data_IF_525393655780
#
_entry.id   IF_525393655780
#
_cell.length_a   1.000
_cell.length_b   1.000
_cell.length_c   1.000
_cell.angle_alpha   90.00
_cell.angle_beta   90.00
_cell.angle_gamma   90.00
#
_symmetry.space_group_name_H-M   'P 1'
#
loop_
_entity.id
_entity.type
_entity.pdbx_description
1 polymer ?
#
# COMPACT_ATOMS: atom_id res chain seq x y z
N UNK A 1 15.14 -9.02 32.52
CA UNK A 1 14.31 -8.37 33.88
C UNK A 1 13.17 -6.99 33.49
N UNK A 2 13.83 -6.59 32.59
CA UNK A 2 12.99 -5.47 31.50
C UNK A 2 11.67 -5.72 31.29
N UNK A 3 11.27 -6.92 30.09
CA UNK A 3 10.31 -7.33 29.45
C UNK A 3 9.08 -7.71 30.93
N UNK A 4 9.56 -8.47 31.85
CA UNK A 4 8.78 -9.10 33.56
C UNK A 4 8.09 -7.56 34.13
N UNK A 5 9.24 -6.89 34.26
CA UNK A 5 9.09 -5.40 34.77
C UNK A 5 7.89 -4.72 34.50
N UNK A 6 8.11 -4.70 33.25
CA UNK A 6 6.61 -3.67 32.23
C UNK A 6 5.47 -4.75 31.95
N UNK A 7 5.79 -6.10 32.10
CA UNK A 7 4.23 -6.69 32.26
C UNK A 7 3.73 -6.30 33.73
N UNK A 8 4.37 -6.85 34.60
CA UNK A 8 4.10 -6.72 35.77
C UNK A 8 3.12 -5.00 35.73
N UNK A 9 3.99 -4.26 35.68
CA UNK A 9 3.70 -2.48 36.14
C UNK A 9 2.51 -1.87 34.73
N UNK A 10 2.32 -2.69 33.96
CA UNK A 10 0.97 -2.99 32.86
C UNK A 10 -0.02 -3.03 33.90
N UNK A 11 -0.43 -4.45 34.45
CA UNK A 11 -1.02 -5.00 35.11
C UNK A 11 -1.67 -3.86 36.10
N UNK A 12 -0.46 -3.24 37.07
CA UNK A 12 -0.93 -2.32 38.01
C UNK A 12 -1.25 -1.08 37.39
N UNK A 13 -0.69 -0.45 36.31
CA UNK A 13 -1.69 0.47 35.21
C UNK A 13 -2.65 -0.11 35.41
N UNK A 14 -2.99 -0.84 35.00
CA UNK A 14 -4.61 -1.77 34.06
C UNK A 14 -5.45 -1.28 35.42
N UNK A 15 -5.37 -2.19 36.76
CA UNK A 15 -5.86 -1.78 37.96
C UNK A 15 -6.25 -0.37 38.56
N UNK A 16 -5.17 0.49 38.33
CA UNK A 16 -4.77 2.23 38.88
C UNK A 16 -5.95 3.01 37.98
N UNK A 17 -6.25 2.41 36.91
CA UNK A 17 -7.24 3.19 35.91
C UNK A 17 -8.32 2.52 35.85
N UNK A 18 -8.97 1.59 36.27
CA UNK A 18 -9.87 0.89 36.78
C UNK A 18 -10.47 0.32 35.36
N UNK A 19 -9.29 -0.34 34.61
CA UNK A 19 -9.80 -0.72 33.43
C UNK A 19 -9.65 -2.30 33.67
N UNK A 20 -10.31 -3.19 32.57
CA UNK A 20 -10.77 -4.42 32.72
C UNK A 20 -9.11 -5.22 32.55
N UNK A 21 -8.75 -5.68 33.46
CA UNK A 21 -7.59 -6.90 33.59
C UNK A 21 -7.38 -7.54 31.97
N UNK A 22 -6.41 -6.93 31.53
CA UNK A 22 -6.02 -7.60 30.16
C UNK A 22 -5.08 -8.77 30.16
N UNK A 23 -5.92 -9.76 29.30
CA UNK A 23 -5.85 -11.18 29.30
C UNK A 23 -4.04 -11.50 29.03
N UNK A 24 -3.25 -11.71 29.62
CA UNK A 24 -2.02 -12.20 30.06
C UNK A 24 -1.40 -13.08 28.15
N UNK A 25 -2.21 -13.16 27.35
CA UNK A 25 -2.03 -13.51 25.87
C UNK A 25 -1.48 -11.81 25.00
N UNK A 26 -2.56 -10.75 25.57
CA UNK A 26 -1.85 -9.92 25.03
C UNK A 26 -0.84 -9.37 24.93
N UNK A 27 0.17 -9.70 25.98
CA UNK A 27 1.77 -9.49 26.19
C UNK A 27 2.66 -10.70 25.30
N UNK A 28 3.50 -10.39 24.46
CA UNK A 28 4.08 -11.18 23.40
C UNK A 28 5.91 -10.65 23.57
N UNK A 29 6.36 -11.02 24.71
CA UNK A 29 7.95 -10.75 25.40
C UNK A 29 8.84 -11.84 23.83
N UNK A 30 10.46 -11.09 23.71
CA UNK A 30 10.94 -11.48 23.27
C UNK A 30 11.56 -13.07 23.41
N UNK A 31 11.22 -13.72 24.56
CA UNK A 31 11.47 -14.73 25.09
C UNK A 31 10.45 -15.87 25.02
N UNK A 32 9.07 -16.02 23.87
CA UNK A 32 8.08 -16.24 23.98
C UNK A 32 8.51 -17.22 22.45
N UNK A 33 8.18 -18.26 22.07
CA UNK A 33 7.92 -18.95 20.98
C UNK A 33 7.39 -18.25 20.16
N UNK A 34 5.92 -17.85 21.03
CA UNK A 34 5.04 -17.09 19.55
C UNK A 34 5.66 -15.46 19.28
N UNK A 35 6.85 -14.87 19.81
CA UNK A 35 7.78 -13.85 19.84
C UNK A 35 8.09 -13.54 18.51
N UNK A 36 8.87 -13.85 17.69
CA UNK A 36 9.22 -14.23 16.39
C UNK A 36 7.95 -13.94 15.10
N UNK A 37 7.16 -14.97 15.20
CA UNK A 37 5.94 -15.90 14.21
C UNK A 37 4.89 -14.20 14.04
N UNK A 38 4.63 -13.56 15.72
CA UNK A 38 3.54 -12.29 15.98
C UNK A 38 4.47 -11.32 15.18
N UNK A 39 5.86 -10.77 15.36
CA UNK A 39 6.44 -10.09 15.10
C UNK A 39 6.31 -10.20 13.24
N UNK A 40 6.65 -11.21 12.36
CA UNK A 40 6.66 -11.10 11.37
C UNK A 40 5.10 -11.15 10.83
N UNK A 41 4.34 -11.76 11.00
CA UNK A 41 2.83 -12.03 10.77
C UNK A 41 1.92 -10.80 10.04
N UNK A 42 2.77 -9.33 9.67
CA UNK A 42 2.41 -8.50 9.14
C UNK A 42 3.51 -7.41 8.44
N UNK A 43 4.66 -7.66 8.65
CA UNK A 43 5.87 -7.22 8.46
C UNK A 43 5.68 -7.42 6.81
N UNK A 44 5.93 -5.96 6.29
CA UNK A 44 5.63 -6.18 4.52
C UNK A 44 6.82 -5.91 3.61
N UNK A 45 8.32 -4.86 4.57
CA UNK A 45 9.36 -4.58 4.05
C UNK A 45 10.55 -5.74 4.73
N UNK A 46 11.05 -6.63 4.18
CA UNK A 46 11.67 -7.51 4.87
C UNK A 46 13.47 -6.92 5.23
N UNK A 47 13.22 -5.77 4.75
CA UNK A 47 14.53 -4.89 4.66
C UNK A 47 15.09 -4.67 6.06
N UNK A 48 14.02 -4.56 6.41
CA UNK A 48 14.01 -4.17 8.13
C UNK A 48 13.76 -5.16 9.31
N UNK A 49 13.35 -5.93 8.47
CA UNK A 49 13.91 -6.99 9.61
C UNK A 49 14.86 -8.16 9.34
N UNK A 50 16.09 -8.18 8.21
CA UNK A 50 17.37 -8.76 8.22
C UNK A 50 18.28 -7.47 8.76
N UNK A 51 18.01 -6.40 9.13
CA UNK A 51 19.46 -5.70 9.50
C UNK A 51 19.70 -5.86 11.05
N UNK A 52 21.27 -6.06 11.34
CA UNK A 52 21.54 -6.25 12.42
C UNK A 52 21.54 -4.85 12.95
N UNK A 53 21.45 -4.17 12.48
CA UNK A 53 21.41 -2.48 12.92
C UNK A 53 20.22 -1.92 14.01
N UNK A 54 18.74 -2.72 12.79
CA UNK A 54 17.27 -2.40 13.81
C UNK A 54 17.26 -3.18 15.12
N UNK A 55 16.96 -2.18 15.99
CA UNK A 55 16.47 -2.50 17.12
C UNK A 55 14.64 -3.15 17.16
N UNK A 56 14.93 -4.56 17.76
CA UNK A 56 13.48 -5.13 17.66
C UNK A 56 12.83 -4.63 19.19
N UNK A 57 11.42 -4.50 18.82
CA UNK A 57 10.80 -4.13 20.35
C UNK A 57 10.86 -5.27 21.28
N UNK A 58 11.02 -4.50 22.83
CA UNK A 58 10.93 -5.25 23.75
C UNK A 58 9.74 -6.14 24.42
N UNK A 59 8.88 -5.34 23.65
CA UNK A 59 7.78 -6.20 23.91
C UNK A 59 6.61 -5.78 22.72
N UNK A 60 5.90 -7.22 22.37
CA UNK A 60 4.36 -6.59 21.48
C UNK A 60 3.24 -6.78 22.33
N UNK A 61 2.27 -5.55 22.32
CA UNK A 61 1.32 -5.49 22.54
C UNK A 61 0.54 -5.65 21.96
N UNK A 62 -0.83 -6.60 21.91
CA UNK A 62 -2.23 -6.52 21.17
C UNK A 62 -3.07 -6.71 21.99
N UNK A 63 -3.61 -5.44 21.52
CA UNK A 63 -4.77 -4.76 22.82
C UNK A 63 -6.21 -5.90 22.32
N UNK A 64 -6.93 -6.09 22.99
CA UNK A 64 -8.08 -6.76 23.63
C UNK A 64 -9.31 -5.63 22.73
N UNK A 65 -9.35 -4.56 23.07
CA UNK A 65 -9.79 -3.35 23.63
C UNK A 65 -9.01 -1.86 23.26
N UNK A 66 -10.37 -0.86 23.94
CA UNK A 66 -10.11 0.45 24.03
C UNK A 66 -8.50 0.71 25.06
N UNK A 67 -9.30 -0.24 26.24
CA UNK A 67 -8.73 0.09 27.23
C UNK A 67 -7.45 -0.61 27.72
N UNK A 68 -7.36 -1.83 26.73
CA UNK A 68 -5.94 -1.76 26.68
C UNK A 68 -5.20 -1.11 26.09
N UNK A 69 -5.43 -0.41 25.66
CA UNK A 69 -4.73 0.56 24.28
C UNK A 69 -4.62 1.72 25.47
N UNK A 70 -5.31 2.29 26.06
CA UNK A 70 -4.70 3.18 27.04
C UNK A 70 -3.47 2.44 28.30
N UNK A 71 -3.97 1.58 28.80
CA UNK A 71 -3.15 0.88 29.88
C UNK A 71 -1.50 1.05 29.22
N UNK A 72 -1.34 -0.11 27.90
CA UNK A 72 -0.27 0.13 27.00
C UNK A 72 0.34 1.43 26.79
N UNK A 73 -0.40 2.86 26.56
CA UNK A 73 0.26 4.29 26.65
C UNK A 73 0.52 4.93 28.01
N UNK A 74 -0.24 4.58 28.77
CA UNK A 74 0.45 4.82 30.40
C UNK A 74 1.20 3.95 30.79
N UNK A 75 1.08 2.99 30.59
CA UNK A 75 2.57 1.94 31.11
C UNK A 75 4.18 2.71 29.86
N UNK A 76 3.80 2.91 29.23
CA UNK A 76 5.02 2.76 27.97
C UNK A 76 5.39 4.47 28.80
N UNK A 77 4.12 5.38 28.57
CA UNK A 77 4.79 6.75 29.10
C UNK A 77 5.25 6.64 30.49
N UNK A 78 5.46 5.37 31.92
CA UNK A 78 5.53 6.04 33.07
C UNK A 78 6.74 5.10 33.35
N UNK A 79 7.15 4.21 32.16
CA UNK A 79 8.40 3.43 31.90
C UNK A 79 9.26 4.51 30.84
N UNK A 80 9.49 4.95 30.26
CA UNK A 80 10.12 5.83 28.92
C UNK A 80 10.37 4.86 27.80
N UNK A 81 9.19 3.85 27.70
CA UNK A 81 8.91 3.08 26.82
C UNK A 81 8.47 3.64 25.29
N UNK A 82 9.31 3.93 23.81
CA UNK A 82 8.50 4.58 23.27
C UNK A 82 7.44 3.29 22.83
N UNK A 83 6.38 4.03 22.48
CA UNK A 83 5.49 3.35 21.45
C UNK A 83 4.82 3.68 19.97
N UNK A 84 5.24 1.83 19.57
CA UNK A 84 5.01 2.38 18.02
C UNK A 84 3.78 1.73 17.65
N UNK A 85 3.10 1.98 16.92
CA UNK A 85 1.60 1.89 16.90
C UNK A 85 1.90 0.80 15.06
N UNK A 86 1.14 -0.62 15.57
CA UNK A 86 1.53 -1.09 14.02
C UNK A 86 -0.04 -1.54 13.89
N UNK A 87 -0.72 -1.20 12.73
CA UNK A 87 -2.12 -1.77 11.85
C UNK A 87 -1.86 -2.90 11.01
N UNK A 88 -1.54 -2.61 9.70
CA UNK A 88 -1.59 -3.45 8.62
C UNK A 88 0.23 -3.98 8.38
N UNK A 89 1.33 -2.97 8.61
CA UNK A 89 2.45 -2.91 8.79
C UNK A 89 3.24 -2.56 7.52
N UNK A 90 2.30 -1.75 6.50
CA UNK A 90 2.86 -1.71 5.15
C UNK A 90 3.52 -0.12 5.53
N UNK A 91 4.48 0.21 6.11
CA UNK A 91 5.25 1.24 6.57
C UNK A 91 6.19 1.04 4.99
N UNK A 92 6.75 2.05 4.76
CA UNK A 92 7.93 1.79 3.47
C UNK A 92 9.32 1.71 3.90
N UNK A 93 9.21 2.39 5.29
CA UNK A 93 10.70 2.64 6.26
C UNK A 93 10.71 1.90 7.26
N UNK A 94 9.44 1.22 7.53
CA UNK A 94 9.17 0.02 8.77
C UNK A 94 9.40 0.32 10.05
N UNK A 95 8.87 1.72 9.84
CA UNK A 95 8.66 2.71 11.20
C UNK A 95 7.61 2.30 12.29
N UNK A 96 6.79 1.43 11.60
CA UNK A 96 5.76 0.79 12.64
C UNK A 96 6.14 -0.28 13.58
N UNK A 97 7.42 -0.64 13.17
CA UNK A 97 7.97 -2.22 14.02
C UNK A 97 9.37 -1.87 14.31
N UNK A 98 10.56 -1.33 13.64
CA UNK A 98 11.99 -1.14 13.92
C UNK A 98 12.21 0.04 14.29
N UNK A 99 13.07 0.58 15.32
CA UNK A 99 13.55 1.44 15.80
C UNK A 99 15.47 1.88 15.42
N UNK A 100 15.60 2.80 14.80
CA UNK A 100 16.77 2.91 14.93
C UNK A 100 18.03 2.95 16.15
N UNK A 101 17.06 3.46 17.33
CA UNK A 101 17.65 3.04 18.60
C UNK A 101 16.99 3.78 19.58
N UNK A 102 16.88 3.18 21.16
CA UNK A 102 16.34 3.26 22.01
C UNK A 102 15.59 1.77 21.90
N UNK A 103 15.29 2.43 23.46
CA UNK A 103 13.95 0.64 23.75
C UNK A 103 12.70 0.89 23.41
N UNK A 104 11.71 0.21 22.51
CA UNK A 104 10.51 0.49 22.28
C UNK A 104 9.33 -0.47 22.15
N UNK A 105 8.23 -0.53 22.42
CA UNK A 105 7.28 -1.59 21.86
C UNK A 105 6.23 -1.31 21.15
N UNK A 106 6.09 -2.99 20.49
CA UNK A 106 4.71 -2.43 19.46
C UNK A 106 3.14 -2.69 20.09
N UNK A 107 2.95 -1.29 19.51
CA UNK A 107 1.09 -2.01 19.63
C UNK A 107 0.36 -1.95 18.51
N UNK A 108 0.15 -3.33 18.31
CA UNK A 108 -0.32 -3.96 17.13
C UNK A 108 -2.04 -4.15 17.14
N UNK A 109 -2.19 -3.37 16.00
CA UNK A 109 -3.70 -3.32 16.13
C UNK A 109 -4.14 -3.95 14.92
N UNK A 110 -5.23 -4.84 15.34
CA UNK A 110 -5.64 -6.23 14.06
C UNK A 110 -7.02 -6.21 13.99
N UNK A 111 -7.71 -5.27 14.70
CA UNK A 111 -9.36 -5.27 14.14
C UNK A 111 -9.67 -4.41 13.12
N UNK A 112 -10.57 -4.90 12.47
CA UNK A 112 -11.00 -4.36 11.00
C UNK A 112 -12.59 -4.83 11.51
N UNK A 113 -14.02 -4.33 11.22
CA UNK A 113 -15.18 -4.60 11.22
C UNK A 113 -15.34 -4.22 9.73
N UNK A 114 -16.01 -4.88 8.29
CA UNK A 114 -16.35 -4.53 7.12
C UNK A 114 -17.71 -5.12 7.04
N UNK A 115 -18.48 -3.71 7.00
CA UNK A 115 -19.67 -3.78 6.70
C UNK A 115 -19.98 -3.76 5.09
N UNK A 116 -20.07 -4.49 4.14
CA UNK A 116 -20.56 -4.86 2.89
C UNK A 116 -21.47 -4.90 1.93
N UNK A 117 -22.06 -3.45 1.27
CA UNK A 117 -23.01 -3.04 0.82
C UNK A 117 -22.85 -3.24 -0.40
N UNK A 118 -23.36 -3.79 -1.48
CA UNK A 118 -23.45 -4.17 -2.98
C UNK A 118 -23.31 -3.55 -4.08
N UNK A 119 -22.05 -3.19 -5.04
CA UNK A 119 -22.56 -2.36 -6.46
C UNK A 119 -21.26 -3.08 -7.00
N UNK A 120 -21.60 -2.70 -8.36
CA UNK A 120 -20.50 -3.03 -9.77
C UNK A 120 -19.45 -2.28 -9.79
N UNK A 121 -18.63 -2.98 -10.34
CA UNK A 121 -17.18 -1.79 -11.07
C UNK A 121 -16.38 -2.65 -11.85
N UNK A 122 -15.52 -1.71 -12.83
CA UNK A 122 -15.16 -2.63 -13.82
C UNK A 122 -13.75 -2.04 -13.77
N UNK A 123 -12.83 -3.67 -14.85
CA UNK A 123 -11.56 -3.60 -15.08
C UNK A 123 -11.37 -3.24 -16.65
N UNK A 124 -10.26 -2.55 -16.90
CA UNK A 124 -9.88 -2.12 -18.17
C UNK A 124 -8.12 -2.50 -18.03
N UNK A 125 -7.50 -3.17 -18.91
CA UNK A 125 -6.16 -2.90 -18.69
C UNK A 125 -5.45 -3.40 -20.62
N UNK A 126 -4.73 -2.60 -20.71
CA UNK A 126 -3.85 -3.00 -22.08
C UNK A 126 -2.37 -2.80 -21.90
N UNK A 127 -1.54 -3.50 -22.23
CA UNK A 127 0.04 -3.13 -21.77
C UNK A 127 0.79 -3.11 -23.20
N UNK A 128 1.52 -2.47 -23.57
CA UNK A 128 2.34 -1.95 -24.39
C UNK A 128 3.65 -1.82 -24.28
N UNK A 129 4.91 -2.07 -25.31
CA UNK A 129 6.33 -2.36 -25.06
C UNK A 129 6.61 -1.43 -25.17
N UNK A 130 7.59 -0.39 -24.51
CA UNK A 130 7.98 0.67 -24.53
C UNK A 130 8.27 1.32 -25.59
N UNK A 131 8.77 1.74 -27.36
CA UNK A 131 8.45 2.20 -27.94
C UNK A 131 6.91 2.76 -28.59
N UNK A 132 6.35 1.70 -28.29
CA UNK A 132 4.54 2.52 -28.71
C UNK A 132 3.90 2.93 -27.71
N UNK A 133 4.23 2.76 -26.18
CA UNK A 133 4.04 3.27 -24.72
C UNK A 133 4.56 4.46 -24.60
N UNK A 134 5.71 4.85 -25.04
CA UNK A 134 6.36 6.57 -24.86
C UNK A 134 5.04 7.54 -25.12
N UNK A 135 4.95 7.56 -26.36
CA UNK A 135 3.47 8.35 -27.43
C UNK A 135 2.61 8.55 -26.11
N UNK A 136 2.32 7.51 -25.96
CA UNK A 136 0.78 7.25 -24.95
C UNK A 136 0.99 7.84 -23.89
N UNK A 137 1.94 7.49 -23.39
CA UNK A 137 2.54 8.15 -21.76
C UNK A 137 2.72 9.24 -21.66
N UNK A 138 2.93 9.58 -22.88
CA UNK A 138 2.88 11.56 -23.29
C UNK A 138 1.68 12.04 -23.46
N UNK A 139 0.72 11.05 -24.45
CA UNK A 139 -0.48 11.61 -24.13
C UNK A 139 -1.66 11.08 -23.20
N UNK A 140 -1.55 10.21 -22.55
CA UNK A 140 -2.07 9.73 -21.30
C UNK A 140 -2.30 10.92 -20.04
N UNK A 141 -0.53 11.85 -19.80
CA UNK A 141 -0.48 12.52 -18.78
C UNK A 141 -0.97 14.17 -18.93
N UNK A 142 -1.81 13.98 -20.28
CA UNK A 142 -2.46 15.72 -21.00
C UNK A 142 -4.01 15.06 -20.64
N UNK A 143 -4.32 13.94 -20.14
CA UNK A 143 -5.76 13.99 -20.57
C UNK A 143 -6.26 13.37 -19.27
N UNK A 144 -5.49 12.17 -18.67
CA UNK A 144 -5.81 11.73 -17.38
C UNK A 144 -6.62 12.05 -16.49
N UNK A 145 -6.47 13.26 -16.20
CA UNK A 145 -6.99 14.34 -14.97
C UNK A 145 -7.94 14.30 -15.62
N UNK A 146 -8.47 14.82 -16.83
CA UNK A 146 -9.20 15.79 -17.54
C UNK A 146 -10.74 14.60 -18.00
N UNK A 147 -10.38 13.33 -17.49
CA UNK A 147 -11.43 11.96 -17.68
C UNK A 147 -12.53 12.84 -16.81
N UNK A 148 -13.75 12.10 -17.31
CA UNK A 148 -14.98 11.64 -16.82
C UNK A 148 -14.81 11.30 -15.37
N UNK A 149 -15.75 11.94 -13.86
CA UNK A 149 -15.10 11.58 -12.45
C UNK A 149 -15.68 10.00 -12.30
N UNK A 150 -16.31 9.48 -13.35
CA UNK A 150 -16.70 7.83 -13.20
C UNK A 150 -14.93 6.69 -13.90
N UNK A 151 -14.41 7.57 -14.34
CA UNK A 151 -13.41 6.71 -15.11
C UNK A 151 -11.45 7.66 -14.87
N UNK A 152 -11.16 5.66 -14.61
CA UNK A 152 -9.73 6.29 -13.21
C UNK A 152 -8.79 5.34 -14.46
N UNK A 153 -7.64 5.84 -15.19
CA UNK A 153 -6.66 4.95 -15.78
C UNK A 153 -5.25 5.64 -15.13
N UNK A 154 -4.82 4.33 -14.85
CA UNK A 154 -3.20 4.65 -14.51
C UNK A 154 -2.46 4.44 -15.74
N UNK A 155 -0.86 4.87 -15.16
CA UNK A 155 0.05 4.12 -15.97
C UNK A 155 1.26 3.55 -14.96
N UNK A 156 1.25 2.22 -14.93
CA UNK A 156 2.26 1.51 -14.82
C UNK A 156 3.16 1.05 -15.65
N UNK A 157 4.84 1.37 -15.19
CA UNK A 157 5.63 0.96 -16.26
C UNK A 157 6.71 0.05 -15.36
N UNK A 158 6.70 -1.34 -15.86
CA UNK A 158 7.78 -2.21 -15.66
C UNK A 158 9.21 -2.15 -16.11
N UNK A 159 10.07 -1.97 -15.91
CA UNK A 159 11.29 -2.51 -16.13
C UNK A 159 11.86 -3.57 -15.82
N UNK A 160 12.07 -4.85 -16.78
CA UNK A 160 12.77 -6.15 -15.81
C UNK A 160 13.45 -7.15 -17.28
N UNK A 161 14.04 -7.68 -16.50
CA UNK A 161 15.24 -8.15 -17.34
C UNK A 161 13.72 -9.30 -18.62
N UNK A 162 13.99 -9.31 -20.35
CA UNK A 162 13.96 -9.75 -21.42
C UNK A 162 13.76 -11.25 -20.96
N UNK A 163 12.97 -12.08 -21.26
CA UNK A 163 12.34 -13.61 -21.17
C UNK A 163 12.76 -13.97 -22.34
N UNK A 164 13.15 -13.05 -23.78
CA UNK A 164 13.78 -12.98 -24.33
C UNK A 164 15.04 -13.15 -25.37
N UNK A 165 15.90 -12.32 -24.56
CA UNK A 165 17.36 -12.33 -24.48
C UNK A 165 18.16 -13.03 -24.47
N UNK A 166 18.70 -13.72 -25.31
CA UNK A 166 19.78 -14.19 -25.58
C UNK A 166 21.25 -13.85 -24.76
N UNK A 167 21.27 -12.49 -24.79
CA UNK A 167 22.41 -11.44 -23.97
C UNK A 167 21.79 -11.07 -22.70
N UNK A 168 22.74 -11.50 -21.51
CA UNK A 168 22.39 -11.05 -20.28
C UNK A 168 22.21 -9.46 -20.66
N UNK A 169 21.18 -9.19 -19.70
CA UNK A 169 21.73 -7.16 -19.38
C UNK A 169 20.76 -6.32 -20.23
N UNK A 170 19.86 -7.30 -21.36
CA UNK A 170 18.78 -5.95 -21.80
C UNK A 170 18.19 -5.81 -21.69
N UNK A 171 17.21 -4.83 -20.91
CA UNK A 171 16.15 -4.94 -19.98
C UNK A 171 14.79 -4.06 -20.84
N UNK A 172 13.60 -4.48 -21.42
CA UNK A 172 12.67 -4.38 -21.62
C UNK A 172 11.70 -3.55 -21.00
N UNK A 173 11.37 -2.28 -21.24
CA UNK A 173 10.16 -1.74 -20.69
C UNK A 173 9.13 -1.99 -21.12
N UNK A 174 7.90 -2.33 -20.09
CA UNK A 174 6.64 -2.47 -20.52
C UNK A 174 5.70 -1.66 -19.68
N UNK A 175 5.02 -0.71 -20.22
CA UNK A 175 3.35 0.21 -19.77
C UNK A 175 2.47 -0.62 -20.08
N UNK A 176 1.42 -1.00 -18.48
CA UNK A 176 -0.01 -1.07 -18.54
C UNK A 176 -0.74 -0.12 -18.18
N UNK A 177 -1.21 0.02 -19.04
CA UNK A 177 -2.71 1.16 -18.85
C UNK A 177 -3.95 0.53 -17.68
N UNK A 178 -3.80 0.06 -16.67
CA UNK A 178 -5.21 -0.42 -15.37
C UNK A 178 -5.88 0.88 -15.59
N UNK A 179 -7.19 0.96 -15.76
CA UNK A 179 -8.49 1.36 -15.31
C UNK A 179 -9.56 0.80 -15.22
N UNK A 180 -10.36 2.10 -13.97
CA UNK A 180 -11.47 1.49 -13.71
C UNK A 180 -12.55 2.19 -14.06
N UNK A 181 -13.68 1.68 -14.52
CA UNK A 181 -15.04 2.49 -14.93
C UNK A 181 -16.42 2.15 -13.98
N UNK A 182 -16.99 3.45 -13.41
CA UNK A 182 -18.02 3.37 -13.37
C UNK A 182 -18.95 2.93 -13.78
N UNK A 183 -19.28 2.32 -14.87
CA UNK A 183 -20.40 1.88 -15.67
C UNK A 183 -20.34 1.00 -17.02
N UNK A 184 -21.19 0.80 -17.59
CA UNK A 184 -21.18 -0.20 -18.35
C UNK A 184 -20.26 -0.50 -19.64
N UNK A 185 -19.60 -1.39 -19.94
CA UNK A 185 -18.82 -1.39 -20.87
C UNK A 185 -19.14 -0.38 -22.64
N UNK A 186 -20.24 -0.67 -22.69
CA UNK A 186 -20.34 0.11 -24.27
C UNK A 186 -20.43 1.47 -23.58
N UNK A 187 -20.63 2.19 -22.09
CA UNK A 187 -20.44 3.57 -22.48
C UNK A 187 -18.93 3.70 -21.89
N UNK A 188 -18.11 2.71 -21.54
CA UNK A 188 -16.49 3.10 -21.28
C UNK A 188 -15.97 3.23 -22.63
N UNK A 189 -16.40 2.73 -23.74
CA UNK A 189 -16.01 2.28 -24.86
C UNK A 189 -16.48 3.89 -25.69
N UNK A 190 -17.67 4.15 -25.33
CA UNK A 190 -18.32 5.51 -25.96
C UNK A 190 -17.29 6.69 -25.50
N UNK A 191 -16.48 6.82 -23.97
CA UNK A 191 -15.99 7.82 -23.45
C UNK A 191 -14.22 7.31 -23.69
N UNK A 192 -14.14 6.35 -24.02
CA UNK A 192 -12.53 5.77 -24.55
C UNK A 192 -12.60 6.69 -25.91
N UNK A 193 -13.56 6.09 -26.80
CA UNK A 193 -13.49 6.60 -27.78
C UNK A 193 -13.49 8.16 -28.06
N UNK A 194 -14.22 9.03 -27.59
CA UNK A 194 -14.08 11.04 -27.62
C UNK A 194 -13.06 11.11 -26.93
N UNK A 195 -12.61 10.35 -25.70
CA UNK A 195 -11.66 11.62 -24.99
C UNK A 195 -10.35 10.94 -24.92
N UNK A 196 -9.72 9.85 -25.38
CA UNK A 196 -9.13 8.98 -25.50
C UNK A 196 -8.76 7.86 -26.38
N UNK A 197 -9.27 8.37 -27.68
CA UNK A 197 -8.99 6.86 -28.54
C UNK A 197 -7.78 6.20 -29.01
N UNK A 198 -6.35 6.99 -28.69
CA UNK A 198 -5.19 6.59 -29.18
C UNK A 198 -5.09 5.46 -28.22
N UNK A 199 -5.15 5.04 -26.75
CA UNK A 199 -5.89 4.45 -26.12
C UNK A 199 -5.93 2.75 -26.73
N UNK A 200 -6.64 2.87 -27.95
CA UNK A 200 -7.40 1.70 -28.75
C UNK A 200 -7.98 0.81 -27.84
N UNK A 201 -8.95 1.61 -26.30
CA UNK A 201 -9.48 0.22 -26.35
C UNK A 201 -10.49 -0.67 -26.91
N UNK A 202 -10.50 -1.94 -26.29
CA UNK A 202 -11.39 -2.37 -26.77
C UNK A 202 -12.22 -3.74 -26.15
N UNK A 203 -13.38 -3.61 -26.69
CA UNK A 203 -14.57 -5.03 -26.05
C UNK A 203 -13.62 -5.87 -25.33
N UNK A 204 -12.47 -6.78 -26.42
CA UNK A 204 -11.82 -7.50 -25.80
C UNK A 204 -10.81 -6.95 -24.72
N UNK A 205 -10.42 -6.31 -24.45
CA UNK A 205 -10.00 -5.95 -23.47
C UNK A 205 -10.57 -5.36 -21.94
N UNK A 206 -11.78 -5.15 -21.87
CA UNK A 206 -12.84 -4.95 -20.86
C UNK A 206 -12.98 -6.39 -20.18
N UNK A 207 -13.45 -5.93 -19.16
CA UNK A 207 -14.32 -7.45 -17.57
C UNK A 207 -15.40 -6.58 -17.21
N UNK A 208 -16.46 -7.02 -17.37
CA UNK A 208 -17.44 -6.80 -16.36
C UNK A 208 -17.56 -7.87 -14.93
N UNK A 209 -17.20 -6.64 -13.66
CA UNK A 209 -17.03 -7.47 -12.57
C UNK A 209 -17.76 -6.76 -11.48
N UNK A 210 -17.83 -7.34 -10.58
CA UNK A 210 -18.56 -6.49 -8.98
C UNK A 210 -17.61 -5.83 -8.64
N UNK A 211 -17.64 -4.41 -7.66
CA UNK A 211 -16.47 -3.97 -7.12
C UNK A 211 -15.74 -5.05 -6.35
N UNK A 212 -16.00 -5.86 -5.39
CA UNK A 212 -15.52 -6.33 -4.71
C UNK A 212 -14.17 -7.40 -5.62
N UNK A 213 -14.71 -7.89 -6.55
CA UNK A 213 -14.16 -8.32 -7.91
C UNK A 213 -13.20 -7.81 -8.52
N UNK A 214 -13.74 -6.32 -8.44
CA UNK A 214 -12.54 -5.03 -9.27
C UNK A 214 -11.35 -5.26 -7.80
N UNK A 215 -11.66 -5.07 -6.58
CA UNK A 215 -10.50 -4.77 -5.51
C UNK A 215 -10.06 -5.66 -5.92
N UNK A 216 -9.97 -7.05 -5.73
CA UNK A 216 -9.14 -8.27 -6.15
C UNK A 216 -8.45 -8.18 -7.46
N UNK A 217 -8.77 -7.53 -8.15
CA UNK A 217 -8.38 -7.48 -9.93
C UNK A 217 -7.10 -6.18 -9.26
N UNK A 218 -7.27 -5.27 -8.74
CA UNK A 218 -6.08 -4.38 -8.33
C UNK A 218 -5.44 -4.29 -7.26
N UNK A 219 -5.73 -5.38 -6.58
CA UNK A 219 -4.70 -6.51 -5.67
C UNK A 219 -3.71 -7.34 -6.00
N UNK A 220 -3.71 -7.49 -7.61
CA UNK A 220 -3.06 -8.71 -8.10
C UNK A 220 -3.58 -9.83 -7.76
N UNK A 221 -4.87 -10.09 -7.90
CA UNK A 221 -5.00 -11.26 -7.23
C UNK A 221 -6.04 -11.68 -8.68
N UNK A 222 -4.72 -12.86 -9.38
CA UNK A 222 -5.27 -13.33 -10.78
C UNK A 222 -6.54 -13.71 -10.96
N UNK A 223 -7.23 -14.80 -10.26
CA UNK A 223 -8.40 -15.45 -10.56
C UNK A 223 -9.26 -14.32 -9.87
N UNK A 224 -9.36 -12.85 -9.63
CA UNK A 224 -10.71 -11.68 -9.50
C UNK A 224 -11.32 -11.90 -8.51
N UNK A 225 -10.88 -13.64 -7.24
CA UNK A 225 -11.57 -13.80 -5.93
C UNK A 225 -11.46 -13.02 -5.20
N UNK A 226 -12.72 -12.64 -4.89
CA UNK A 226 -13.56 -11.51 -4.27
C UNK A 226 -13.14 -12.14 -2.65
N UNK A 227 -13.20 -12.95 -2.30
CA UNK A 227 -12.79 -14.01 -1.35
C UNK A 227 -11.49 -13.52 -0.18
N UNK A 228 -10.42 -13.80 -0.81
CA UNK A 228 -9.30 -13.18 -1.04
C UNK A 228 -9.05 -11.58 -0.13
N UNK A 229 -10.05 -10.54 -0.62
CA UNK A 229 -9.87 -9.40 0.01
C UNK A 229 -10.22 -9.46 1.31
N UNK A 230 -11.22 -10.61 1.52
CA UNK A 230 -11.33 -10.48 3.40
C UNK A 230 -10.59 -11.61 3.96
N UNK A 231 -9.32 -11.84 2.77
CA UNK A 231 -8.50 -13.01 3.90
C UNK A 231 -7.75 -11.71 4.97
N UNK A 232 -7.47 -12.28 6.22
CA UNK A 232 -6.44 -11.21 7.39
C UNK A 232 -5.07 -11.68 7.47
N UNK A 233 -4.88 -12.90 6.62
CA UNK A 233 -3.49 -13.21 6.50
C UNK A 233 -3.11 -12.35 5.30
N UNK A 234 -1.66 -11.48 5.59
CA UNK A 234 -1.07 -10.77 5.08
C UNK A 234 -0.40 -11.68 4.10
N UNK A 235 -0.66 -11.77 2.54
CA UNK A 235 0.34 -11.85 2.15
C UNK A 235 1.76 -11.74 2.04
N UNK A 236 2.69 -12.94 2.43
CA UNK A 236 4.08 -12.44 2.55
C UNK A 236 4.81 -12.09 1.33
N UNK A 237 4.44 -10.70 1.76
CA UNK A 237 6.00 -10.44 0.08
C UNK A 237 7.23 -10.62 0.73
N UNK A 238 7.72 -11.44 0.41
CA UNK A 238 9.27 -12.17 0.95
C UNK A 238 10.38 -11.14 -0.20
N UNK A 239 9.50 -9.99 -0.40
CA UNK A 239 10.83 -9.26 -1.44
C UNK A 239 11.48 -8.13 -0.58
N UNK A 240 12.53 -7.49 -0.61
CA UNK A 240 12.72 -6.18 0.24
C UNK A 240 12.09 -5.34 -0.56
N UNK A 241 11.87 -3.96 -0.74
CA UNK A 241 11.63 -2.51 -1.38
C UNK A 241 12.22 -1.29 -1.03
N UNK A 242 12.67 -0.71 -1.85
CA UNK A 242 12.50 0.94 -1.71
C UNK A 242 11.47 1.99 -2.67
N UNK A 243 11.18 2.85 -2.20
CA UNK A 243 9.64 3.43 -2.95
C UNK A 243 10.03 5.12 -2.54
N UNK A 244 9.68 5.66 -3.48
CA UNK A 244 9.61 6.96 -3.71
C UNK A 244 8.49 7.92 -4.07
N UNK A 245 7.88 8.87 -3.94
CA UNK A 245 7.06 9.44 -4.16
C UNK A 245 7.09 10.64 -4.82
N UNK A 246 6.53 11.18 -6.44
CA UNK A 246 6.44 12.96 -5.99
C UNK A 246 5.49 13.44 -7.08
N UNK A 247 5.47 14.26 -7.67
CA UNK A 247 4.46 15.39 -8.08
C UNK A 247 4.66 15.96 -9.42
N UNK A 248 4.80 15.26 -10.54
CA UNK A 248 5.21 16.03 -11.42
C UNK A 248 4.70 15.53 -12.87
N UNK A 249 5.16 16.57 -13.69
CA UNK A 249 4.75 16.36 -15.36
C UNK A 249 5.57 15.76 -15.94
N UNK A 250 5.53 14.39 -16.25
CA UNK A 250 6.54 13.42 -16.89
C UNK A 250 7.31 14.13 -18.03
N UNK A 251 8.88 14.01 -18.13
CA UNK A 251 9.41 14.26 -18.81
C UNK A 251 10.53 13.43 -19.29
N UNK A 252 10.11 11.98 -19.53
CA UNK A 252 11.01 10.82 -19.87
C UNK A 252 12.02 10.51 -18.92
N UNK A 253 11.87 9.27 -18.27
CA UNK A 253 12.68 8.41 -17.21
C UNK A 253 13.11 7.18 -17.76
N UNK A 254 12.78 6.81 -18.79
CA UNK A 254 13.03 5.43 -19.59
C UNK A 254 14.29 5.34 -19.54
N UNK A 255 15.43 6.18 -19.44
CA UNK A 255 17.00 5.62 -19.87
C UNK A 255 17.33 5.02 -18.35
N UNK A 256 16.71 6.20 -17.42
CA UNK A 256 17.22 5.28 -15.51
C UNK A 256 16.99 4.20 -15.65
N UNK A 257 15.21 4.23 -15.96
CA UNK A 257 14.43 2.21 -15.45
C UNK A 257 15.49 1.77 -16.19
N UNK A 258 15.67 1.95 -18.05
CA UNK A 258 16.43 0.90 -18.92
C UNK A 258 18.23 0.24 -18.00
N UNK A 259 18.66 1.37 -17.29
CA UNK A 259 19.90 1.23 -16.59
C UNK A 259 20.04 0.73 -15.67
N UNK A 260 19.47 0.69 -14.65
CA UNK A 260 18.92 -0.21 -13.65
C UNK A 260 19.79 -1.32 -13.60
N UNK A 261 20.63 -1.66 -12.42
CA UNK A 261 21.22 -3.16 -13.10
C UNK A 261 20.80 -4.17 -11.82
N UNK A 262 20.11 -4.11 -10.78
CA UNK A 262 20.37 -4.94 -9.69
C UNK A 262 18.79 -5.25 -9.52
N UNK A 263 18.14 -4.45 -9.75
CA UNK A 263 15.98 -5.33 -9.33
C UNK A 263 15.45 -4.86 -10.16
N UNK A 264 13.80 -5.16 -10.36
CA UNK A 264 13.57 -4.56 -11.49
C UNK A 264 12.21 -3.21 -10.78
N UNK A 265 12.47 -2.40 -12.00
CA UNK A 265 11.88 -0.77 -10.87
C UNK A 265 10.93 -0.60 -11.76
N UNK A 266 9.58 -0.43 -10.81
CA UNK A 266 8.30 -0.23 -11.32
C UNK A 266 7.86 1.06 -11.20
N UNK A 267 7.52 1.58 -12.15
CA UNK A 267 6.86 3.29 -12.07
C UNK A 267 5.33 2.97 -12.18
N UNK A 268 4.69 3.61 -11.10
CA UNK A 268 3.23 3.86 -10.81
C UNK A 268 2.83 5.16 -11.32
N UNK A 269 1.90 5.54 -11.74
CA UNK A 269 1.62 6.98 -12.43
C UNK A 269 0.32 7.17 -12.28
N UNK A 270 -0.29 7.80 -11.38
CA UNK A 270 -2.09 7.93 -11.06
C UNK A 270 -1.82 9.21 -11.91
N UNK A 271 -3.76 9.11 -12.45
CA UNK A 271 -3.77 10.87 -12.41
C UNK A 271 -4.38 11.61 -11.03
N UNK A 272 -4.54 12.81 -11.45
CA UNK A 272 -4.91 13.42 -10.27
C UNK A 272 -5.75 14.65 -10.66
N UNK A 273 -7.04 14.40 -10.37
CA UNK A 273 -7.90 15.59 -10.88
C UNK A 273 -9.16 15.45 -10.78
N UNK A 274 -10.40 15.49 -10.90
CA UNK A 274 -12.22 15.44 -10.46
C UNK A 274 -12.17 16.02 -9.45
N UNK A 275 -12.83 15.29 -8.43
CA UNK A 275 -12.92 15.49 -7.06
C UNK A 275 -11.98 15.95 -6.11
N UNK A 276 -10.77 15.32 -6.36
CA UNK A 276 -9.20 16.60 -5.95
C UNK A 276 -9.30 18.12 -6.03
N UNK A 277 -9.78 17.99 -7.11
CA UNK A 277 -9.44 19.55 -7.38
C UNK A 277 -10.38 20.78 -7.09
N UNK A 278 -11.37 19.92 -6.38
CA UNK A 278 -12.58 20.73 -5.68
C UNK A 278 -12.58 20.49 -4.50
N UNK A 279 -11.44 20.07 -3.84
CA UNK A 279 -10.81 20.37 -2.41
C UNK A 279 -9.80 20.96 -2.10
N UNK A 280 -10.01 22.36 -1.69
CA UNK A 280 -9.21 23.51 -0.50
C UNK A 280 -7.87 22.85 -0.48
N UNK A 281 -6.72 23.07 -0.52
CA UNK A 281 -5.48 22.67 0.06
C UNK A 281 -5.23 22.65 1.47
N UNK A 282 -5.86 23.47 2.18
CA UNK A 282 -6.22 24.16 3.77
C UNK A 282 -6.89 22.47 4.34
N UNK A 283 -7.92 22.37 3.39
CA UNK A 283 -9.46 21.45 3.76
C UNK A 283 -8.45 20.40 4.86
N UNK A 284 -7.84 19.51 3.98
CA UNK A 284 -7.03 18.64 4.82
C UNK A 284 -5.26 18.50 4.50
N UNK A 285 -5.02 17.69 6.05
CA UNK A 285 -3.49 17.99 5.91
C UNK A 285 -2.50 17.40 4.17
N UNK A 286 -3.29 16.78 3.38
CA UNK A 286 -2.90 16.58 2.46
C UNK A 286 -3.11 17.61 1.72
N UNK A 287 -2.27 18.43 1.01
CA UNK A 287 -1.74 19.69 0.39
C UNK A 287 -2.23 19.78 -1.34
N UNK A 288 -1.72 18.31 -1.44
CA UNK A 288 -1.92 18.50 -2.91
C UNK A 288 -2.90 18.24 -3.85
N UNK A 289 -4.10 19.06 -3.36
CA UNK A 289 -5.19 18.73 -4.32
C UNK A 289 -5.74 19.64 -5.05
N UNK A 290 -5.29 20.77 -5.15
CA UNK A 290 -5.54 21.84 -6.46
C UNK A 290 -4.39 22.36 -7.37
N UNK A 291 -3.45 20.92 -7.65
CA UNK A 291 -2.18 20.80 -8.89
C UNK A 291 -2.51 20.50 -9.94
N UNK A 292 -3.14 22.09 -10.45
CA UNK A 292 -3.44 22.60 -11.77
C UNK A 292 -3.56 23.38 -11.99
N UNK A 293 -3.51 24.73 -10.98
CA UNK A 293 -3.41 25.75 -11.64
C UNK A 293 -1.94 26.63 -10.92
N UNK A 294 -0.74 25.77 -10.79
CA UNK A 294 -0.14 26.92 -10.05
C UNK A 294 1.84 26.32 -10.59
N UNK A 295 1.60 25.35 -10.83
CA UNK A 295 3.15 24.74 -11.45
C UNK A 295 3.13 25.49 -12.97
#
# INVERSE_FOLDING_TARGET
MVTVQVKASYLAFSIELGLPRPPSSSFTPPNTTSYDTILRSSFQNTRFLLSAAATKPALIVRPAGPADVQAAVACGRGHGLLIRVRIGGHDYEGLSYVSAGGLFAILDLRSVAVDADGSTGWGLARTLKHGAATKLVERWQHVASELVDDLLISAIAVADDDDDATALGKRTIRVTFPGMFLGRQRQLLSVMNESFSELGAEATHCSEVSRTESAAYFAGYGDMNSTMVLERRPQYNSGTFKAKSDFVRWKGMWRFMAEAKDEPVVMIMEPWGGRLDEIAETAIALPHTQQGKSL
#
